data_IF_394527498406
#
_entry.id   IF_394527498406
#
_cell.length_a   1.000
_cell.length_b   1.000
_cell.length_c   1.000
_cell.angle_alpha   90.00
_cell.angle_beta   90.00
_cell.angle_gamma   90.00
#
_symmetry.space_group_name_H-M   'P 1'
#
loop_
_entity.id
_entity.type
_entity.pdbx_description
1 polymer ?
#
# COMPACT_ATOMS: atom_id res chain seq x y z
N UNK A 1 0.74 -13.68 15.93
CA UNK A 1 1.66 -13.44 15.37
C UNK A 1 1.08 -12.39 13.89
N UNK A 2 1.16 -11.50 13.57
CA UNK A 2 0.79 -10.95 12.18
C UNK A 2 2.22 -11.25 11.05
N UNK A 3 1.86 -11.78 10.26
CA UNK A 3 2.97 -11.68 8.92
C UNK A 3 2.57 -10.16 7.81
N UNK A 4 3.58 -9.02 7.41
CA UNK A 4 3.38 -7.74 7.37
C UNK A 4 4.35 -8.16 6.40
N UNK A 5 4.33 -8.02 5.17
CA UNK A 5 5.16 -7.69 3.61
C UNK A 5 5.16 -6.75 3.05
N UNK A 6 6.39 -5.81 3.08
CA UNK A 6 6.76 -4.82 2.48
C UNK A 6 7.18 -4.84 1.12
N UNK A 7 6.45 -4.36 0.24
CA UNK A 7 7.55 -4.13 -1.08
C UNK A 7 7.77 -2.81 -1.78
N UNK A 8 9.35 -2.32 -1.79
CA UNK A 8 9.95 -1.42 -2.22
C UNK A 8 10.91 -1.63 -3.13
N UNK A 9 11.13 -0.81 -4.05
CA UNK A 9 12.28 -1.01 -5.63
C UNK A 9 13.48 -1.29 -4.96
N UNK A 10 14.22 -0.80 -3.85
CA UNK A 10 15.37 -0.91 -3.61
C UNK A 10 15.92 -1.38 -2.42
N UNK A 11 15.14 -2.19 -1.25
CA UNK A 11 15.19 -2.97 -0.42
C UNK A 11 16.27 -2.33 0.28
N UNK A 12 16.74 -1.45 0.97
CA UNK A 12 17.40 -1.21 2.04
C UNK A 12 16.53 -0.13 2.72
N UNK A 13 15.79 1.07 2.03
CA UNK A 13 15.33 1.89 2.99
C UNK A 13 13.80 1.60 3.39
N UNK A 14 13.30 0.00 2.83
CA UNK A 14 12.06 -0.67 2.99
C UNK A 14 12.34 -1.59 4.95
N UNK A 15 13.44 -1.91 4.40
CA UNK A 15 14.31 -2.77 6.03
C UNK A 15 14.02 -2.06 6.70
N UNK A 16 14.68 -0.85 6.79
CA UNK A 16 14.90 0.37 7.85
C UNK A 16 13.63 0.51 8.60
N UNK A 17 12.47 0.75 7.91
CA UNK A 17 10.83 0.66 7.93
C UNK A 17 10.13 -0.41 8.76
N UNK A 18 10.78 -1.62 8.27
CA UNK A 18 10.31 -2.66 8.89
C UNK A 18 10.68 -2.91 10.02
N UNK A 19 11.93 -2.77 9.97
CA UNK A 19 12.41 -3.04 11.64
C UNK A 19 12.12 -1.38 12.40
N UNK A 20 11.80 -0.46 12.51
CA UNK A 20 11.24 0.68 12.84
C UNK A 20 9.68 0.32 13.42
N UNK A 21 9.00 -0.19 12.09
CA UNK A 21 7.39 -0.72 12.09
C UNK A 21 7.37 -1.93 13.88
N UNK A 22 8.31 -2.58 13.63
CA UNK A 22 8.20 -4.12 14.56
C UNK A 22 8.77 -3.51 16.23
N UNK A 23 9.13 -2.60 15.74
CA UNK A 23 9.67 -1.42 17.29
C UNK A 23 8.43 -1.36 17.85
N UNK A 24 7.75 -0.39 17.05
CA UNK A 24 6.61 0.74 17.83
C UNK A 24 5.06 -0.81 17.86
N UNK A 25 5.17 -1.83 16.83
CA UNK A 25 4.20 -2.81 16.93
C UNK A 25 4.49 -3.28 18.35
N UNK A 26 5.99 -3.95 18.77
CA UNK A 26 6.31 -4.46 20.53
C UNK A 26 5.93 -3.19 21.07
N UNK A 27 6.33 -2.13 21.10
CA UNK A 27 5.58 -0.62 22.29
C UNK A 27 4.64 -1.04 22.30
N UNK A 28 3.40 -1.46 21.53
CA UNK A 28 2.35 -1.23 21.47
C UNK A 28 1.53 -2.59 21.76
N UNK A 29 2.37 -3.76 22.00
CA UNK A 29 2.18 -4.66 22.21
C UNK A 29 1.48 -5.97 21.47
N UNK A 30 1.56 -5.43 20.33
CA UNK A 30 1.29 -6.17 19.38
C UNK A 30 2.39 -7.20 18.15
N UNK A 31 2.09 -8.29 18.41
CA UNK A 31 3.10 -8.91 17.78
C UNK A 31 2.61 -9.17 16.04
N UNK A 32 3.45 -8.35 15.47
CA UNK A 32 4.11 -8.09 14.30
C UNK A 32 5.04 -8.55 13.81
N UNK A 33 5.75 -8.87 12.53
CA UNK A 33 6.22 -9.32 11.83
C UNK A 33 6.37 -8.79 10.45
N UNK A 34 7.22 -7.85 10.24
CA UNK A 34 7.25 -7.23 8.88
C UNK A 34 8.32 -7.75 8.32
N UNK A 35 8.16 -7.70 6.64
CA UNK A 35 9.50 -8.51 6.16
C UNK A 35 9.45 -7.65 4.49
N UNK A 36 10.99 -7.29 4.51
CA UNK A 36 11.15 -6.38 3.52
C UNK A 36 11.43 -6.91 1.92
N UNK A 37 10.44 -7.08 0.79
CA UNK A 37 11.18 -7.72 -0.62
C UNK A 37 11.41 -7.04 -1.48
N UNK A 38 11.76 -7.20 -2.59
CA UNK A 38 11.33 -6.76 -4.32
C UNK A 38 10.03 -7.39 -4.99
N UNK A 39 9.80 -6.89 -5.72
CA UNK A 39 8.75 -6.72 -6.33
C UNK A 39 8.65 -8.12 -7.03
N UNK A 40 10.18 -8.60 -7.60
CA UNK A 40 10.53 -9.87 -8.20
C UNK A 40 9.95 -10.54 -7.41
N UNK A 41 10.30 -10.96 -6.04
CA UNK A 41 10.34 -12.01 -5.32
C UNK A 41 8.92 -12.03 -4.50
N UNK A 42 8.01 -11.02 -4.91
CA UNK A 42 7.03 -10.91 -4.38
C UNK A 42 5.60 -12.28 -3.78
N UNK A 43 5.70 -13.08 -5.46
CA UNK A 43 5.25 -14.46 -5.83
C UNK A 43 5.74 -15.79 -4.89
N UNK A 44 6.80 -15.37 -4.86
CA UNK A 44 7.51 -16.64 -4.29
C UNK A 44 7.40 -16.22 -2.58
N UNK A 45 7.37 -15.07 -1.91
CA UNK A 45 6.69 -14.54 -0.43
C UNK A 45 5.81 -14.30 -0.07
N UNK A 46 4.47 -14.54 -0.93
CA UNK A 46 2.97 -14.45 -0.94
C UNK A 46 2.64 -15.68 0.26
N UNK A 47 2.85 -16.47 0.13
CA UNK A 47 2.41 -17.89 1.00
C UNK A 47 2.59 -17.69 2.78
N UNK A 48 1.95 -17.75 2.92
CA UNK A 48 1.79 -17.16 4.45
C UNK A 48 1.84 -15.90 5.15
N UNK A 49 1.17 -15.02 4.39
CA UNK A 49 1.39 -13.18 4.51
C UNK A 49 -0.13 -13.39 5.04
N UNK A 50 -0.43 -12.30 5.92
CA UNK A 50 -1.39 -11.46 6.24
C UNK A 50 -1.95 -10.36 6.00
N UNK A 51 -0.62 -9.61 5.66
CA UNK A 51 -1.36 -7.92 4.91
C UNK A 51 0.06 -7.93 3.95
N UNK A 52 -0.11 -7.10 2.85
CA UNK A 52 0.83 -6.90 1.51
C UNK A 52 0.64 -5.39 1.71
N UNK A 53 1.75 -4.45 1.71
CA UNK A 53 2.05 -3.26 1.76
C UNK A 53 3.20 -3.18 0.38
N UNK A 54 2.71 -1.88 -0.42
CA UNK A 54 3.40 -1.37 -1.21
C UNK A 54 3.60 -0.20 -1.28
N UNK A 55 5.13 -0.12 -1.25
CA UNK A 55 6.10 1.38 -1.58
C UNK A 55 5.56 1.86 -2.55
N UNK A 56 5.50 3.50 -2.21
CA UNK A 56 4.97 4.58 -2.65
C UNK A 56 5.78 4.35 -4.40
N UNK A 57 7.15 4.06 -4.36
CA UNK A 57 7.82 3.83 -5.65
C UNK A 57 7.03 2.62 -7.10
N UNK A 58 6.32 1.59 -5.99
CA UNK A 58 5.30 0.59 -6.74
C UNK A 58 3.92 1.04 -7.22
N UNK A 59 3.58 2.48 -6.74
CA UNK A 59 2.03 2.82 -7.14
C UNK A 59 1.82 2.50 -8.66
N UNK A 60 2.53 3.22 -9.20
CA UNK A 60 2.21 2.08 -10.99
C UNK A 60 1.66 0.45 -10.89
N UNK A 61 2.86 -0.02 -10.19
CA UNK A 61 2.60 -1.53 -10.04
C UNK A 61 1.00 -2.02 -9.17
N UNK A 62 0.61 -1.11 -8.08
CA UNK A 62 -0.03 -1.40 -7.40
C UNK A 62 -1.52 -2.45 -8.07
N UNK A 63 -2.12 -1.75 -8.88
CA UNK A 63 -3.13 -2.56 -9.68
C UNK A 63 -3.03 -3.85 -9.83
N UNK A 64 -1.68 -4.11 -10.25
CA UNK A 64 -1.57 -5.32 -10.82
C UNK A 64 -1.29 -6.32 -9.34
N UNK A 65 -0.48 -5.97 -8.54
CA UNK A 65 -0.26 -6.16 -7.55
C UNK A 65 -1.18 -6.88 -6.45
N UNK A 66 -2.46 -5.55 -6.22
CA UNK A 66 -3.55 -5.50 -6.15
C UNK A 66 -4.89 -6.91 -6.21
N UNK A 67 -4.49 -6.66 -7.78
CA UNK A 67 -5.45 -7.85 -8.61
C UNK A 67 -4.92 -9.18 -8.28
N UNK A 68 -3.54 -9.60 -8.19
CA UNK A 68 -2.66 -11.00 -7.51
C UNK A 68 -3.28 -11.41 -6.08
N UNK A 69 -3.16 -10.19 -5.33
CA UNK A 69 -3.42 -10.24 -3.92
C UNK A 69 -4.74 -10.81 -4.33
N UNK A 70 -5.83 -10.00 -4.47
CA UNK A 70 -7.12 -10.11 -4.32
C UNK A 70 -7.77 -11.89 -4.63
N UNK A 71 -6.50 -12.54 -5.54
CA UNK A 71 -6.63 -13.90 -5.89
C UNK A 71 -6.50 -14.94 -4.91
N UNK A 72 -5.58 -14.27 -3.56
CA UNK A 72 -5.04 -15.00 -2.90
C UNK A 72 -6.08 -14.65 -1.59
N UNK A 73 -6.70 -13.60 -1.28
CA UNK A 73 -7.50 -13.28 -0.15
C UNK A 73 -6.31 -12.53 0.63
N UNK A 74 -5.11 -11.83 0.01
CA UNK A 74 -4.40 -10.86 0.71
C UNK A 74 -4.71 -9.30 0.74
N UNK A 75 -4.93 -8.97 1.40
CA UNK A 75 -5.00 -7.38 1.42
C UNK A 75 -3.84 -6.45 0.82
N UNK A 76 -4.38 -5.55 -0.37
CA UNK A 76 -2.97 -4.74 -0.12
C UNK A 76 -3.06 -3.63 -0.09
N UNK A 77 -2.10 -2.74 0.75
CA UNK A 77 -2.27 -1.46 1.07
C UNK A 77 -0.94 -0.56 0.69
N UNK A 78 -1.27 0.75 -0.33
CA UNK A 78 -0.45 1.28 -0.64
C UNK A 78 -0.06 2.37 0.46
N UNK A 79 1.25 2.31 0.72
CA UNK A 79 2.10 2.75 1.76
C UNK A 79 2.28 4.53 1.25
N UNK A 80 1.56 5.54 2.03
CA UNK A 80 1.72 7.21 1.43
C UNK A 80 3.39 7.00 1.60
N UNK A 81 4.12 8.26 1.25
CA UNK A 81 5.74 8.85 1.07
C UNK A 81 6.11 9.21 2.00
N UNK A 82 4.82 9.85 3.16
CA UNK A 82 5.35 10.08 4.48
C UNK A 82 6.20 8.95 5.30
N UNK A 83 5.68 7.61 4.95
CA UNK A 83 6.07 6.53 6.01
C UNK A 83 7.57 6.60 6.34
N UNK A 84 8.07 7.23 5.11
CA UNK A 84 9.34 6.66 5.38
C UNK A 84 10.38 8.80 5.94
N UNK A 85 9.03 9.57 6.22
CA UNK A 85 9.37 10.82 7.45
C UNK A 85 9.37 10.32 8.70
N UNK A 86 9.53 11.39 9.35
CA UNK A 86 9.76 11.32 11.46
C UNK A 86 8.09 10.98 11.67
N UNK A 87 8.08 9.36 12.18
CA UNK A 87 6.80 9.04 12.83
C UNK A 87 6.23 8.26 12.22
N UNK A 88 6.75 8.03 10.95
CA UNK A 88 6.55 7.23 9.12
C UNK A 88 5.69 5.66 10.07
N UNK A 89 6.61 5.37 10.73
CA UNK A 89 6.66 3.94 11.13
C UNK A 89 5.17 3.75 12.12
N UNK A 90 4.67 4.69 12.85
CA UNK A 90 3.45 4.63 13.71
C UNK A 90 2.16 4.40 12.44
N UNK A 91 2.41 5.78 11.21
CA UNK A 91 1.10 5.25 10.34
C UNK A 91 1.18 4.03 9.35
N UNK A 92 2.35 3.67 9.16
CA UNK A 92 2.60 2.28 8.45
C UNK A 92 2.34 1.25 9.28
N UNK A 93 2.10 1.14 10.65
CA UNK A 93 1.74 0.18 11.03
C UNK A 93 0.12 0.21 11.42
N UNK A 94 -0.38 1.19 11.93
CA UNK A 94 -1.79 1.39 11.75
C UNK A 94 -2.57 1.26 10.95
N UNK A 95 -2.15 1.74 9.64
CA UNK A 95 -2.59 1.57 8.14
C UNK A 95 -2.57 -0.59 7.96
N UNK A 96 -1.56 -0.95 8.59
CA UNK A 96 -1.45 -2.54 8.68
C UNK A 96 -2.76 -2.81 9.40
N UNK A 97 -2.42 -2.52 10.54
CA UNK A 97 -3.75 -3.34 11.69
C UNK A 97 -5.31 -2.84 10.74
N UNK A 98 -5.25 -1.92 10.59
CA UNK A 98 -6.24 -1.01 9.88
C UNK A 98 -7.27 -2.30 8.77
N UNK A 99 -5.99 -2.19 7.93
CA UNK A 99 -5.62 -3.39 6.69
C UNK A 99 -6.43 -4.75 7.18
N UNK A 100 -5.63 -5.12 8.37
CA UNK A 100 -6.07 -6.65 9.00
C UNK A 100 -7.05 -6.49 9.60
N UNK A 101 -7.38 -5.76 10.23
CA UNK A 101 -9.20 -5.85 10.85
C UNK A 101 -10.07 -5.51 9.69
N UNK A 102 -10.14 -4.69 8.62
CA UNK A 102 -10.90 -4.17 7.53
C UNK A 102 -11.14 -6.35 6.65
N UNK A 103 -10.08 -6.71 6.72
CA UNK A 103 -10.16 -8.25 6.07
C UNK A 103 -10.42 -9.37 6.93
N UNK A 104 -10.34 -9.03 8.65
CA UNK A 104 -11.30 -9.74 9.35
C UNK A 104 -12.29 -9.93 9.71
N UNK A 105 -13.01 -8.21 9.05
CA UNK A 105 -14.42 -7.86 8.98
C UNK A 105 -15.07 -8.17 7.74
N UNK A 106 -14.71 -8.37 6.89
CA UNK A 106 -15.30 -8.60 5.41
C UNK A 106 -16.09 -9.70 5.28
N UNK A 107 -15.25 -10.66 6.21
CA UNK A 107 -16.06 -11.86 6.23
C UNK A 107 -17.46 -11.64 6.44
N UNK A 108 -17.81 -10.82 6.47
CA UNK A 108 -19.50 -10.59 6.21
C UNK A 108 -19.95 -9.20 5.67
N UNK A 109 -18.89 -8.59 4.84
CA UNK A 109 -19.55 -7.55 3.74
C UNK A 109 -18.19 -6.89 2.84
N UNK A 110 -18.86 -7.28 1.48
CA UNK A 110 -18.01 -6.74 0.63
C UNK A 110 -18.91 -5.59 0.23
N UNK A 111 -18.63 -5.13 -1.14
CA UNK A 111 -17.37 -5.04 -1.58
C UNK A 111 -16.62 -3.23 -1.55
N UNK A 112 -15.28 -3.08 -1.66
CA UNK A 112 -14.60 -2.04 -1.53
C UNK A 112 -15.36 -1.06 -3.27
N UNK A 113 -15.10 0.51 -2.39
CA UNK A 113 -15.16 1.34 -3.72
C UNK A 113 -13.69 1.14 -4.08
N UNK A 114 -13.59 0.83 -5.20
CA UNK A 114 -12.75 1.60 -6.04
C UNK A 114 -12.58 2.67 -7.02
N UNK A 115 -12.57 4.09 -6.38
CA UNK A 115 -12.95 4.89 -6.79
C UNK A 115 -12.66 6.33 -5.85
N UNK A 116 -11.26 6.61 -5.43
CA UNK A 116 -11.45 7.96 -5.27
C UNK A 116 -9.98 8.50 -4.71
N UNK A 117 -9.32 8.16 -5.86
CA UNK A 117 -8.03 8.74 -5.87
C UNK A 117 -7.14 9.06 -7.10
N UNK A 118 -7.77 10.14 -7.88
CA UNK A 118 -6.40 10.64 -8.62
C UNK A 118 -6.78 12.57 -8.41
N UNK A 119 -5.70 13.10 -8.37
CA UNK A 119 -5.54 14.96 -8.82
C UNK A 119 -4.38 15.08 -10.18
N UNK A 120 -5.13 15.29 -11.12
CA UNK A 120 -4.33 16.19 -12.11
C UNK A 120 -2.54 16.17 -12.23
N UNK A 121 -2.12 16.50 -13.40
CA UNK A 121 -2.75 17.54 -14.61
C UNK A 121 -2.33 17.49 -16.02
N UNK A 122 -3.16 18.22 -16.67
CA UNK A 122 -2.67 19.31 -18.14
C UNK A 122 -2.46 18.25 -19.72
N UNK A 123 -3.81 18.99 -20.37
CA UNK A 123 -3.22 18.91 -21.48
C UNK A 123 -3.00 20.34 -22.40
N UNK A 124 -2.47 21.20 -23.06
CA UNK A 124 -3.02 22.41 -23.96
C UNK A 124 -4.06 22.00 -24.59
N UNK A 125 -4.95 22.69 -24.74
CA UNK A 125 -6.09 22.38 -26.38
C UNK A 125 -6.20 23.92 -26.89
N UNK A 126 -5.62 24.00 -27.92
CA UNK A 126 -5.82 24.90 -29.23
C UNK A 126 -7.16 25.99 -29.32
N UNK A 127 -6.79 27.32 -29.55
CA UNK A 127 -7.84 27.91 -29.89
C UNK A 127 -8.38 28.13 -31.36
N UNK A 128 -9.47 27.39 -31.83
CA UNK A 128 -9.78 27.54 -32.72
C UNK A 128 -10.83 28.01 -32.79
N UNK A 129 -11.57 29.26 -33.37
CA UNK A 129 -12.79 29.86 -33.98
C UNK A 129 -14.26 29.46 -33.56
N UNK A 130 -14.85 31.19 -32.94
CA UNK A 130 -15.95 31.01 -33.14
C UNK A 130 -16.65 32.64 -33.74
N UNK A 131 -16.60 32.91 -34.85
CA UNK A 131 -18.32 32.78 -35.20
C UNK A 131 -18.93 33.57 -34.22
N UNK A 132 -18.81 35.10 -34.44
CA UNK A 132 -20.01 35.82 -34.92
C UNK A 132 -21.19 36.54 -34.06
N UNK A 133 -21.23 37.55 -33.91
CA UNK A 133 -22.66 38.48 -33.66
C UNK A 133 -22.36 39.53 -32.87
N UNK A 134 -21.84 40.78 -33.31
CA UNK A 134 -23.04 41.79 -33.29
C UNK A 134 -22.18 43.24 -34.22
#
# INVERSE_FOLDING_TARGET
MKNILVVCGAGASSTFLAHRMRQAAKARGFEATVKAVSQSAIDSRMPGIDVLLVGPHLADELSVLTEIAAGYHVPAALLPEDVFGAGGEEAALDLAIETLRASGSVLSAAPVPAAAFLPAPSRPSTPTTTENIS
#
